data_IF_569996514505
#
_entry.id   IF_569996514505
#
_cell.length_a   1.000
_cell.length_b   1.000
_cell.length_c   1.000
_cell.angle_alpha   90.00
_cell.angle_beta   90.00
_cell.angle_gamma   90.00
#
_symmetry.space_group_name_H-M   'P 1'
#
loop_
_entity.id
_entity.type
_entity.pdbx_description
1 polymer ?
#
# COMPACT_ATOMS: atom_id res chain seq x y z
N UNK A 1 23.51 -19.25 -25.03
CA UNK A 1 23.12 -18.61 -23.60
C UNK A 1 22.02 -18.18 -23.80
N UNK A 2 20.91 -18.13 -22.89
CA UNK A 2 19.53 -17.79 -22.80
C UNK A 2 19.45 -16.93 -21.85
N UNK A 3 18.89 -16.02 -21.57
CA UNK A 3 18.64 -15.03 -20.65
C UNK A 3 16.96 -14.55 -20.88
N UNK A 4 16.37 -15.32 -19.65
CA UNK A 4 14.58 -14.87 -19.70
C UNK A 4 14.86 -14.04 -18.29
N UNK A 5 13.41 -12.70 -18.94
CA UNK A 5 12.97 -12.29 -17.38
C UNK A 5 11.52 -12.77 -17.54
N UNK A 6 10.71 -12.81 -16.38
CA UNK A 6 9.40 -12.85 -15.72
C UNK A 6 9.11 -12.15 -14.80
N UNK A 7 7.82 -11.77 -14.49
CA UNK A 7 7.10 -11.44 -12.78
C UNK A 7 6.62 -11.78 -12.34
N UNK A 8 6.59 -13.45 -12.48
CA UNK A 8 6.26 -14.60 -11.95
C UNK A 8 6.87 -15.79 -12.22
N UNK A 9 6.71 -16.82 -11.73
CA UNK A 9 7.37 -18.37 -12.30
C UNK A 9 6.13 -19.29 -12.31
N UNK A 10 4.84 -18.65 -11.78
CA UNK A 10 3.94 -19.53 -11.73
C UNK A 10 3.55 -20.24 -12.47
N UNK A 11 3.39 -19.51 -14.10
CA UNK A 11 2.67 -19.95 -14.96
C UNK A 11 3.81 -20.56 -16.45
N UNK A 12 5.30 -20.64 -15.87
CA UNK A 12 6.36 -21.46 -16.49
C UNK A 12 6.11 -22.72 -16.08
N UNK A 13 5.91 -23.54 -17.07
CA UNK A 13 6.12 -25.06 -17.33
C UNK A 13 7.19 -25.71 -16.07
N UNK A 14 7.10 -26.51 -15.28
CA UNK A 14 8.07 -27.08 -14.35
C UNK A 14 8.92 -27.90 -15.27
N UNK A 15 8.79 -28.31 -16.05
CA UNK A 15 10.14 -28.98 -16.81
C UNK A 15 11.02 -28.00 -17.54
N UNK A 16 10.86 -26.65 -17.43
CA UNK A 16 11.51 -25.54 -17.73
C UNK A 16 12.05 -25.20 -16.71
N UNK A 17 11.20 -24.63 -15.85
CA UNK A 17 11.92 -24.03 -14.17
C UNK A 17 13.39 -25.26 -13.51
N UNK A 18 12.66 -26.62 -13.95
CA UNK A 18 14.16 -27.39 -13.08
C UNK A 18 15.19 -27.64 -13.98
N UNK A 19 15.50 -26.86 -15.40
CA UNK A 19 16.36 -26.65 -16.41
C UNK A 19 17.11 -25.02 -16.16
N UNK A 20 16.32 -24.32 -15.54
CA UNK A 20 16.76 -22.78 -15.45
C UNK A 20 17.67 -22.42 -14.17
N UNK A 21 18.61 -21.43 -14.36
CA UNK A 21 18.65 -21.15 -12.82
C UNK A 21 18.21 -19.66 -13.04
N UNK A 22 17.07 -19.76 -11.45
CA UNK A 22 16.19 -18.55 -10.77
C UNK A 22 17.02 -17.51 -10.24
N UNK A 23 17.30 -16.06 -10.65
CA UNK A 23 17.47 -14.81 -10.09
C UNK A 23 16.72 -14.08 -9.54
N UNK A 24 15.88 -14.49 -8.10
CA UNK A 24 14.68 -13.50 -8.15
C UNK A 24 15.30 -12.42 -7.92
N UNK A 25 14.65 -11.18 -8.26
CA UNK A 25 14.94 -9.50 -7.97
C UNK A 25 13.75 -9.28 -6.67
N UNK A 26 13.96 -8.60 -5.40
CA UNK A 26 13.31 -8.58 -4.65
C UNK A 26 12.93 -6.92 -4.86
N UNK A 27 12.09 -6.58 -4.25
CA UNK A 27 11.88 -5.00 -4.63
C UNK A 27 12.64 -4.22 -3.23
N UNK A 28 13.01 -2.52 -3.49
CA UNK A 28 13.42 -1.93 -2.80
C UNK A 28 12.86 -1.38 -1.15
N UNK A 29 13.77 -1.50 -0.62
CA UNK A 29 13.14 -0.63 0.80
C UNK A 29 12.82 0.83 0.88
N UNK A 30 11.92 1.52 1.60
CA UNK A 30 11.97 2.65 1.80
C UNK A 30 13.40 3.85 1.73
N UNK A 31 14.22 3.01 2.72
CA UNK A 31 16.02 3.88 2.60
C UNK A 31 15.84 3.45 1.10
N UNK A 32 16.10 2.41 0.61
CA UNK A 32 16.93 2.06 -0.77
C UNK A 32 16.13 2.88 -1.50
N UNK A 33 15.03 3.08 -1.83
CA UNK A 33 14.09 3.79 -3.00
C UNK A 33 14.93 5.49 -2.45
N UNK A 34 14.49 5.71 -0.98
CA UNK A 34 15.43 7.27 -1.21
C UNK A 34 16.92 7.44 -1.09
N UNK A 35 17.78 6.51 -1.35
CA UNK A 35 19.18 6.55 -1.58
C UNK A 35 19.17 6.57 -3.53
N UNK A 36 18.58 5.52 -3.85
CA UNK A 36 17.92 5.72 -5.30
C UNK A 36 17.60 6.82 -5.55
N UNK A 37 16.59 7.84 -5.30
CA UNK A 37 15.72 9.05 -5.32
C UNK A 37 16.85 10.24 -5.54
N UNK A 38 17.42 9.82 -4.24
CA UNK A 38 19.00 11.30 -4.32
C UNK A 38 20.08 11.20 -5.22
N UNK A 39 20.78 10.10 -5.39
CA UNK A 39 21.65 9.65 -6.12
C UNK A 39 21.44 9.90 -7.18
N UNK A 40 20.27 9.26 -7.98
CA UNK A 40 20.10 8.43 -9.47
C UNK A 40 19.13 9.37 -9.87
N UNK A 41 17.77 8.82 -9.18
CA UNK A 41 16.90 9.50 -10.09
C UNK A 41 16.61 10.67 -10.36
N UNK A 42 16.75 12.18 -9.21
CA UNK A 42 16.83 13.09 -9.04
C UNK A 42 17.88 14.30 -9.64
N UNK A 43 19.12 13.58 -10.05
CA UNK A 43 19.89 14.31 -10.88
C UNK A 43 20.07 13.97 -12.05
N UNK A 44 19.32 12.91 -12.36
CA UNK A 44 18.76 12.60 -13.91
C UNK A 44 17.66 12.82 -14.45
N UNK A 45 16.80 13.15 -13.56
CA UNK A 45 15.24 13.91 -14.15
C UNK A 45 15.84 15.60 -14.29
N UNK A 46 16.92 16.37 -13.53
CA UNK A 46 17.20 17.74 -13.58
C UNK A 46 17.95 18.01 -14.74
N UNK A 47 18.99 16.78 -15.12
CA UNK A 47 19.47 17.12 -15.97
C UNK A 47 18.54 16.72 -17.66
N UNK A 48 17.43 15.80 -17.39
CA UNK A 48 17.08 15.66 -18.50
C UNK A 48 15.86 17.37 -18.71
N UNK A 49 15.36 17.51 -17.96
CA UNK A 49 14.61 18.71 -17.75
C UNK A 49 15.59 20.28 -17.79
N UNK A 50 16.47 20.04 -18.00
CA UNK A 50 17.73 21.18 -18.60
C UNK A 50 17.95 22.16 -16.80
N UNK A 51 17.67 21.30 -15.86
CA UNK A 51 17.65 21.88 -14.36
C UNK A 51 18.87 22.09 -13.77
N UNK A 52 19.77 23.09 -13.32
CA UNK A 52 21.06 23.00 -12.58
C UNK A 52 20.72 22.93 -11.02
N UNK A 53 21.73 22.50 -10.30
CA UNK A 53 21.55 22.73 -9.30
C UNK A 53 21.27 24.10 -7.98
N UNK A 54 21.34 24.70 -8.77
CA UNK A 54 21.05 26.54 -8.48
C UNK A 54 19.96 26.69 -8.36
N UNK A 55 18.71 26.32 -9.55
CA UNK A 55 17.67 26.38 -9.80
C UNK A 55 16.77 25.16 -8.83
N UNK A 56 17.13 24.10 -8.52
CA UNK A 56 16.26 23.16 -7.64
C UNK A 56 16.85 22.56 -6.32
N UNK A 57 16.46 22.97 -5.23
CA UNK A 57 16.84 21.91 -3.92
C UNK A 57 15.58 20.85 -3.66
N UNK A 58 16.06 20.46 -3.56
CA UNK A 58 14.93 19.05 -2.87
C UNK A 58 15.42 18.59 -1.48
N UNK A 59 14.32 19.03 -0.05
CA UNK A 59 15.26 18.25 1.11
C UNK A 59 14.91 16.84 0.78
N UNK A 60 15.60 16.21 1.81
CA UNK A 60 15.50 14.96 2.34
C UNK A 60 14.23 14.46 2.97
N UNK A 61 13.52 15.11 3.34
CA UNK A 61 11.87 15.42 3.71
C UNK A 61 11.01 14.79 3.06
N UNK A 62 11.29 15.69 1.31
CA UNK A 62 10.41 16.05 0.61
C UNK A 62 10.43 14.72 0.16
N UNK A 63 11.63 14.17 -0.31
CA UNK A 63 12.11 12.89 -1.15
C UNK A 63 11.02 11.50 -0.70
N UNK A 64 11.16 11.98 0.78
CA UNK A 64 10.55 10.45 1.72
C UNK A 64 9.18 10.86 1.78
N UNK A 65 8.52 12.06 1.74
CA UNK A 65 7.38 12.29 1.69
C UNK A 65 6.98 11.51 0.12
N UNK A 66 7.45 11.83 -1.16
CA UNK A 66 7.35 11.06 -2.35
C UNK A 66 7.17 10.19 -2.76
N UNK A 67 7.93 9.00 -1.60
CA UNK A 67 8.05 8.03 -1.61
C UNK A 67 6.79 6.78 -0.58
N UNK A 68 6.92 8.02 0.54
CA UNK A 68 5.43 7.34 1.20
C UNK A 68 3.90 7.55 0.98
N UNK A 69 3.86 9.05 0.42
CA UNK A 69 2.48 9.22 0.33
C UNK A 69 2.21 9.48 -1.50
N UNK A 70 3.24 9.06 -2.70
CA UNK A 70 2.86 9.10 -3.90
C UNK A 70 3.53 7.66 -4.81
N UNK A 71 3.56 6.82 -3.91
CA UNK A 71 4.16 5.74 -4.82
C UNK A 71 4.06 4.50 -3.95
N UNK A 72 3.41 3.57 -4.61
CA UNK A 72 3.00 2.45 -3.98
C UNK A 72 3.36 0.94 -4.83
N UNK A 73 4.46 1.30 -5.01
CA UNK A 73 4.96 -0.05 -5.92
C UNK A 73 6.78 -0.52 -5.06
N UNK A 74 7.06 -1.96 -5.32
CA UNK A 74 7.95 -2.89 -5.14
C UNK A 74 9.43 -1.70 -5.88
N UNK A 75 9.32 -1.44 -7.17
CA UNK A 75 10.89 -0.60 -7.76
C UNK A 75 10.79 0.53 -7.71
N UNK A 76 10.93 1.12 -8.55
CA UNK A 76 11.51 2.89 -8.48
C UNK A 76 10.67 3.34 -9.72
N UNK A 77 9.93 2.77 -10.85
CA UNK A 77 9.33 3.23 -12.05
C UNK A 77 8.59 4.83 -11.66
N UNK A 78 7.74 4.46 -10.73
CA UNK A 78 6.47 5.31 -9.99
C UNK A 78 7.01 6.56 -9.42
N UNK A 79 8.12 6.37 -8.79
CA UNK A 79 9.63 7.07 -8.38
C UNK A 79 9.57 8.23 -8.75
N UNK A 80 10.04 7.56 -9.95
CA UNK A 80 10.69 8.07 -11.23
C UNK A 80 10.11 9.06 -11.80
N UNK A 81 8.56 8.62 -12.20
CA UNK A 81 7.83 9.41 -12.79
C UNK A 81 7.29 10.89 -12.02
N UNK A 82 7.59 10.55 -11.35
CA UNK A 82 7.09 11.55 -9.65
C UNK A 82 8.11 12.77 -9.68
N UNK A 83 9.56 12.22 -9.77
CA UNK A 83 10.86 12.97 -9.71
C UNK A 83 10.38 13.65 -11.18
N UNK A 84 10.45 13.04 -12.33
CA UNK A 84 10.64 13.91 -13.65
C UNK A 84 9.23 14.77 -13.31
N UNK A 85 7.84 14.42 -13.12
CA UNK A 85 6.58 15.34 -12.82
C UNK A 85 7.16 16.72 -12.12
N UNK A 86 7.90 16.34 -11.03
CA UNK A 86 8.36 17.57 -10.12
C UNK A 86 9.49 18.47 -10.82
N UNK A 87 10.49 17.85 -11.17
CA UNK A 87 11.45 18.64 -12.07
C UNK A 87 10.84 19.10 -13.44
N UNK A 88 9.82 18.96 -14.00
CA UNK A 88 9.24 19.93 -15.34
C UNK A 88 8.24 20.75 -14.59
N UNK A 89 7.67 20.39 -14.03
CA UNK A 89 6.94 21.46 -12.88
C UNK A 89 7.62 22.31 -12.60
N UNK A 90 8.76 22.21 -11.96
CA UNK A 90 9.83 23.75 -11.61
C UNK A 90 10.20 23.97 -12.92
N UNK A 91 10.61 23.34 -13.61
CA UNK A 91 11.19 23.88 -15.06
C UNK A 91 9.90 24.72 -15.92
N UNK A 92 9.32 24.69 -16.15
CA UNK A 92 8.10 25.55 -16.37
C UNK A 92 7.83 26.69 -15.69
N UNK A 93 7.55 26.21 -14.70
CA UNK A 93 7.55 27.61 -13.35
C UNK A 93 8.64 28.46 -13.68
N UNK A 94 10.22 28.17 -13.53
CA UNK A 94 11.37 28.73 -14.05
C UNK A 94 11.32 29.49 -15.71
N UNK A 95 11.16 29.20 -16.95
CA UNK A 95 10.42 29.32 -17.52
C UNK A 95 9.84 30.67 -18.19
N UNK A 96 8.54 30.52 -16.95
CA UNK A 96 7.73 31.13 -16.57
C UNK A 96 8.09 32.97 -16.16
N UNK A 97 9.34 32.71 -15.38
CA UNK A 97 9.66 34.12 -14.64
C UNK A 97 9.23 34.17 -13.18
N UNK A 98 8.76 32.62 -12.60
CA UNK A 98 7.96 32.93 -11.25
C UNK A 98 9.09 33.54 -10.19
N UNK A 99 10.13 32.61 -10.65
CA UNK A 99 11.38 32.31 -9.58
C UNK A 99 12.22 32.03 -10.22
N UNK A 100 13.79 32.59 -9.66
CA UNK A 100 15.09 31.96 -10.28
C UNK A 100 15.49 30.58 -9.80
N UNK A 101 15.18 30.48 -8.51
CA UNK A 101 15.01 28.90 -8.25
C UNK A 101 14.49 28.43 -7.23
N UNK A 102 14.40 27.43 -6.56
CA UNK A 102 13.10 26.50 -6.12
C UNK A 102 13.90 25.27 -5.27
N UNK A 103 13.79 25.89 -3.83
CA UNK A 103 13.56 24.77 -2.72
C UNK A 103 12.55 24.19 -2.90
N UNK A 104 12.22 22.96 -2.56
CA UNK A 104 11.01 22.26 -2.48
C UNK A 104 11.17 21.48 -1.17
N UNK A 105 10.51 21.59 -0.10
CA UNK A 105 10.31 21.15 1.24
C UNK A 105 8.84 20.26 1.21
N UNK A 106 8.74 19.44 2.40
CA UNK A 106 7.65 18.54 2.36
C UNK A 106 6.31 19.15 2.30
N UNK A 107 5.61 20.80 2.67
CA UNK A 107 4.73 21.53 2.26
C UNK A 107 4.53 21.50 1.32
N UNK A 108 5.32 22.08 -0.13
CA UNK A 108 4.79 22.37 -1.17
C UNK A 108 4.72 20.76 -2.24
N UNK A 109 4.88 20.00 -1.75
CA UNK A 109 4.64 18.80 -2.46
C UNK A 109 3.51 18.46 -2.56
N UNK A 110 2.51 19.04 -2.16
CA UNK A 110 1.28 18.67 -2.56
C UNK A 110 0.70 19.78 -3.55
N UNK A 111 1.24 20.70 -3.41
CA UNK A 111 1.45 22.17 -4.55
C UNK A 111 1.78 21.99 -6.08
N UNK A 112 2.75 20.66 -5.63
CA UNK A 112 3.64 20.54 -6.90
C UNK A 112 3.35 19.82 -7.70
N UNK A 113 2.94 18.25 -6.82
CA UNK A 113 2.71 17.12 -7.28
C UNK A 113 0.83 16.79 -7.31
N UNK A 114 0.33 17.79 -6.67
CA UNK A 114 -1.35 17.18 -6.52
C UNK A 114 -1.50 16.80 -5.51
N UNK A 115 -2.76 16.12 -5.62
CA UNK A 115 -3.11 15.65 -4.35
C UNK A 115 -2.64 13.92 -4.00
N UNK A 116 -2.26 13.68 -2.93
CA UNK A 116 -1.70 12.30 -2.28
C UNK A 116 -2.59 11.36 -2.91
N UNK A 117 -1.09 10.28 -3.41
CA UNK A 117 -2.16 9.34 -4.17
C UNK A 117 -2.61 8.52 -3.75
N UNK A 118 -1.29 7.41 -2.48
CA UNK A 118 -1.68 6.93 -1.29
C UNK A 118 -2.08 7.20 -0.32
N UNK A 119 -3.19 6.79 0.37
CA UNK A 119 -4.13 7.13 1.73
C UNK A 119 -3.73 6.09 2.70
N UNK A 120 -2.08 6.29 3.37
CA UNK A 120 -2.07 5.02 4.43
C UNK A 120 -3.27 5.20 5.80
N UNK A 121 -3.92 3.98 5.61
CA UNK A 121 -4.89 4.12 6.94
C UNK A 121 -4.14 3.95 8.19
N UNK A 122 -4.44 4.59 9.25
CA UNK A 122 -3.48 4.80 10.66
C UNK A 122 -4.37 3.69 11.43
N UNK A 123 -3.54 3.40 12.22
CA UNK A 123 -4.33 2.55 13.29
C UNK A 123 -5.14 3.18 14.11
N UNK A 124 -6.38 2.38 14.67
CA UNK A 124 -7.41 3.41 15.50
C UNK A 124 -6.35 3.13 16.69
N UNK A 125 -6.46 4.69 17.03
CA UNK A 125 -6.42 5.11 18.59
C UNK A 125 -7.57 4.32 19.48
N UNK A 126 -7.37 3.30 20.25
CA UNK A 126 -8.71 2.53 20.89
C UNK A 126 -9.32 1.46 20.42
N UNK A 127 -9.78 0.96 21.02
CA UNK A 127 -10.36 -0.06 20.92
C UNK A 127 -11.86 -0.09 20.45
N UNK A 128 -12.57 -0.61 19.23
CA UNK A 128 -13.70 0.23 18.26
C UNK A 128 -14.28 -1.56 18.51
N UNK A 129 -15.71 -2.19 19.13
CA UNK A 129 -16.27 -3.13 19.03
C UNK A 129 -16.79 -3.33 17.82
N UNK A 130 -16.29 -4.65 17.57
CA UNK A 130 -16.70 -5.56 16.42
C UNK A 130 -15.56 -4.62 15.07
N UNK A 131 -14.25 -4.30 15.25
CA UNK A 131 -13.31 -4.10 15.16
C UNK A 131 -11.98 -4.57 14.96
N UNK A 132 -11.32 -5.39 14.26
CA UNK A 132 -9.77 -5.82 14.69
C UNK A 132 -9.07 -5.35 13.66
N UNK A 133 -8.05 -5.20 14.06
CA UNK A 133 -6.74 -4.83 13.23
C UNK A 133 -5.83 -5.65 12.65
N UNK A 134 -5.75 -5.96 11.33
CA UNK A 134 -5.35 -7.31 10.69
C UNK A 134 -3.91 -6.38 10.10
N UNK A 135 -2.75 -7.44 9.60
CA UNK A 135 -1.67 -6.64 8.97
C UNK A 135 -1.15 -7.61 7.56
N UNK A 136 -1.49 -6.93 6.59
CA UNK A 136 -1.41 -7.61 5.25
C UNK A 136 0.34 -7.26 4.81
N UNK A 137 0.69 -8.46 4.17
CA UNK A 137 2.07 -7.98 3.02
C UNK A 137 1.51 -8.26 1.95
N UNK A 138 2.31 -6.60 1.05
CA UNK A 138 1.93 -6.37 -0.27
C UNK A 138 3.15 -6.37 -0.76
N UNK A 139 3.34 -6.54 -2.06
CA UNK A 139 4.58 -5.93 -2.86
C UNK A 139 5.45 -4.32 -2.58
N UNK A 140 4.45 -3.92 -2.24
CA UNK A 140 4.88 -2.33 -2.20
C UNK A 140 5.66 -2.28 -0.41
N UNK A 141 4.77 -3.20 0.34
CA UNK A 141 5.23 -3.27 1.81
C UNK A 141 3.76 -3.76 2.93
N UNK A 142 4.45 -3.55 4.03
CA UNK A 142 3.41 -3.93 4.98
C UNK A 142 2.03 -2.68 4.37
N UNK A 143 0.90 -3.83 4.61
CA UNK A 143 -0.50 -2.69 4.99
C UNK A 143 -1.22 -3.10 6.18
N UNK A 144 -2.35 -2.13 6.75
CA UNK A 144 -2.95 -2.40 7.96
C UNK A 144 -4.17 -2.66 7.14
N UNK A 145 -4.69 -3.50 7.47
CA UNK A 145 -6.24 -3.79 7.11
C UNK A 145 -7.12 -4.39 8.62
N UNK A 146 -8.24 -3.42 8.27
CA UNK A 146 -9.38 -3.43 9.06
C UNK A 146 -10.39 -4.37 8.85
N UNK A 147 -10.66 -5.41 10.08
CA UNK A 147 -11.88 -6.43 9.98
C UNK A 147 -12.75 -5.73 10.62
N UNK A 148 -13.94 -5.10 9.86
CA UNK A 148 -15.43 -4.99 10.58
C UNK A 148 -16.28 -5.93 10.82
N UNK A 149 -17.06 -6.28 11.68
CA UNK A 149 -18.05 -7.61 12.42
C UNK A 149 -18.60 -6.94 12.85
N UNK A 150 -20.17 -7.30 12.38
CA UNK A 150 -21.32 -7.13 13.35
C UNK A 150 -22.85 -8.34 13.39
N UNK A 151 -23.58 -8.07 14.15
CA UNK A 151 -24.69 -8.86 14.09
C UNK A 151 -25.60 -8.86 13.44
N UNK A 152 -26.12 -9.56 12.54
CA UNK A 152 -27.47 -9.10 12.37
C UNK A 152 -28.59 -10.65 12.32
N UNK A 153 -29.70 -9.67 12.26
CA UNK A 153 -30.73 -11.04 12.38
C UNK A 153 -30.97 -11.82 11.25
N UNK A 154 -30.90 -12.92 12.14
CA UNK A 154 -30.60 -14.43 10.55
C UNK A 154 -30.39 -15.89 11.08
N UNK A 155 -29.96 -17.39 10.10
CA UNK A 155 -29.91 -18.11 10.49
C UNK A 155 -28.88 -18.68 11.24
N UNK A 156 -27.92 -17.79 11.47
CA UNK A 156 -26.52 -18.19 12.15
C UNK A 156 -25.15 -18.17 11.09
N UNK A 157 -26.02 -17.93 9.94
CA UNK A 157 -24.78 -18.11 8.77
C UNK A 157 -23.73 -16.83 8.76
N UNK A 158 -22.75 -16.79 8.16
CA UNK A 158 -21.78 -16.32 8.38
C UNK A 158 -21.24 -16.18 6.87
N UNK A 159 -21.39 -14.47 6.70
CA UNK A 159 -21.20 -13.45 5.19
C UNK A 159 -20.11 -13.29 5.03
N UNK A 160 -19.38 -13.70 4.65
CA UNK A 160 -17.65 -12.90 4.41
C UNK A 160 -18.19 -11.91 2.87
N UNK A 161 -17.60 -10.63 3.20
CA UNK A 161 -17.68 -9.58 2.17
C UNK A 161 -16.56 -9.37 1.85
N UNK A 162 -15.82 -8.92 0.46
CA UNK A 162 -14.63 -8.55 0.45
C UNK A 162 -14.12 -9.37 -0.86
N UNK A 163 -12.99 -9.22 -1.12
CA UNK A 163 -12.21 -10.24 -2.12
C UNK A 163 -11.03 -11.12 -1.46
N UNK A 164 -11.62 -11.68 -0.41
CA UNK A 164 -10.96 -12.38 0.56
C UNK A 164 -10.42 -13.62 -0.64
N UNK A 165 -9.16 -14.08 -0.48
CA UNK A 165 -9.18 -15.30 -0.91
C UNK A 165 -9.57 -16.97 -0.18
N UNK A 166 -9.85 -17.69 -0.52
CA UNK A 166 -10.16 -18.93 -0.30
C UNK A 166 -9.29 -19.22 1.75
N UNK A 167 -8.29 -19.27 1.80
CA UNK A 167 -7.38 -19.55 3.12
C UNK A 167 -8.25 -18.11 4.02
N UNK A 168 -8.29 -17.07 3.66
CA UNK A 168 -8.64 -16.14 4.41
C UNK A 168 -10.32 -16.24 4.71
N UNK A 169 -10.84 -17.09 3.91
CA UNK A 169 -12.64 -17.14 4.22
C UNK A 169 -12.64 -18.73 4.84
N UNK A 170 -11.91 -19.80 4.56
CA UNK A 170 -11.56 -20.67 6.18
C UNK A 170 -11.06 -20.04 7.14
N UNK A 171 -10.03 -19.60 7.20
CA UNK A 171 -9.40 -18.79 8.48
C UNK A 171 -10.51 -18.27 9.57
N UNK A 172 -11.68 -17.60 8.72
CA UNK A 172 -12.94 -16.85 9.45
C UNK A 172 -13.76 -17.82 9.83
N UNK A 173 -14.13 -19.15 9.13
CA UNK A 173 -14.95 -19.87 9.61
C UNK A 173 -14.22 -20.61 10.81
N UNK A 174 -13.47 -21.10 10.48
CA UNK A 174 -12.07 -21.88 11.72
C UNK A 174 -12.31 -20.85 12.94
N UNK A 175 -12.07 -19.14 12.93
CA UNK A 175 -12.36 -18.06 13.69
C UNK A 175 -13.45 -18.33 14.62
N UNK A 176 -14.64 -18.43 13.91
CA UNK A 176 -16.01 -18.58 14.46
C UNK A 176 -16.33 -20.10 15.37
N UNK A 177 -16.13 -20.85 14.76
CA UNK A 177 -15.78 -22.71 15.32
C UNK A 177 -15.11 -22.11 16.41
N UNK A 178 -14.27 -21.93 16.57
CA UNK A 178 -12.86 -22.02 17.57
C UNK A 178 -13.95 -21.06 19.12
N UNK A 179 -14.68 -19.96 18.53
CA UNK A 179 -15.26 -19.09 19.50
C UNK A 179 -16.22 -19.81 20.07
N UNK A 180 -17.18 -20.04 18.87
CA UNK A 180 -18.21 -21.28 19.69
C UNK A 180 -17.94 -22.47 20.78
N UNK A 181 -16.71 -22.71 20.45
CA UNK A 181 -16.63 -24.57 20.84
C UNK A 181 -15.84 -23.54 22.29
N UNK A 182 -15.47 -22.54 22.58
CA UNK A 182 -14.60 -21.96 24.01
C UNK A 182 -15.76 -21.12 24.95
N UNK A 183 -16.79 -20.42 24.12
CA UNK A 183 -17.61 -19.60 24.93
C UNK A 183 -18.99 -19.83 24.19
N UNK A 184 -19.30 -21.62 25.19
CA UNK A 184 -20.75 -21.99 24.51
C UNK A 184 -21.89 -21.38 25.21
N UNK A 185 -21.77 -20.82 26.25
CA UNK A 185 -23.00 -19.96 26.40
C UNK A 185 -23.25 -18.59 25.75
N UNK A 186 -21.92 -17.72 25.37
CA UNK A 186 -22.53 -16.92 24.10
C UNK A 186 -23.28 -17.28 23.32
N UNK A 187 -23.26 -18.78 22.61
CA UNK A 187 -23.80 -19.01 21.46
C UNK A 187 -25.35 -19.64 21.80
N UNK A 188 -25.47 -19.38 23.38
CA UNK A 188 -26.66 -19.86 23.69
C UNK A 188 -27.51 -17.92 23.89
N UNK A 189 -26.42 -17.54 24.44
CA UNK A 189 -27.06 -15.84 24.38
C UNK A 189 -27.10 -15.61 23.13
N UNK A 190 -26.71 -15.76 21.97
CA UNK A 190 -26.95 -14.92 20.78
C UNK A 190 -27.85 -15.57 20.29
N UNK A 191 -28.36 -17.06 20.34
CA UNK A 191 -29.55 -17.68 20.06
C UNK A 191 -31.04 -17.26 20.95
N UNK A 192 -30.58 -16.63 21.77
CA UNK A 192 -31.88 -16.09 23.11
C UNK A 192 -32.40 -14.50 22.80
N UNK A 193 -31.23 -14.00 21.98
CA UNK A 193 -31.40 -12.77 21.99
C UNK A 193 -32.01 -12.60 20.36
N UNK A 194 -31.28 -13.44 19.54
CA UNK A 194 -32.73 -13.70 17.85
C UNK A 194 -34.44 -13.92 18.09
N UNK A 195 -34.18 -14.62 19.43
CA UNK A 195 -35.47 -15.39 19.90
C UNK A 195 -36.28 -13.91 20.07
N UNK A 196 -35.86 -13.04 21.21
CA UNK A 196 -36.57 -11.97 22.09
C UNK A 196 -36.98 -11.01 21.21
N UNK A 197 -36.59 -10.69 20.22
CA UNK A 197 -36.84 -9.84 19.76
C UNK A 197 -37.87 -10.14 18.37
N UNK A 198 -38.34 -10.72 18.35
CA UNK A 198 -39.98 -11.64 17.56
C UNK A 198 -40.99 -11.69 18.22
N UNK A 199 -40.71 -10.93 19.61
CA UNK A 199 -42.16 -11.19 20.14
C UNK A 199 -43.22 -10.01 20.60
N UNK A 200 -41.94 -9.18 20.05
CA UNK A 200 -43.06 -7.50 20.30
C UNK A 200 -43.47 -6.84 18.97
N UNK A 201 -44.01 -7.19 18.06
CA UNK A 201 -45.36 -6.87 17.27
C UNK A 201 -46.57 -7.15 17.57
#
# INVERSE_FOLDING_TARGET
>A
FFICTANSCDTIPEPLLNRMEIISFSGYTAIEKFHIARKHLLPKSMREMGLKTQNLKVSDTAIEKIIEEYTAEAGVRSLKKQMDCLCRTIAVRLVKGEQKSFTVNEKRIKELLGKKAIHHEKCLEGGILGVSTGLAWTSAGGAILFMETMFTKGKGDIIITGQLGDVMKESAQIAVTLVKSWYPEMSEKLGRASSKVGSGL
#
